data_IF_157153370132
#
_entry.id   IF_157153370132
#
_cell.length_a   1.000
_cell.length_b   1.000
_cell.length_c   1.000
_cell.angle_alpha   90.00
_cell.angle_beta   90.00
_cell.angle_gamma   90.00
#
_symmetry.space_group_name_H-M   'P 1'
#
loop_
_entity.id
_entity.type
_entity.pdbx_description
1 polymer ?
#
# COMPACT_ATOMS: atom_id res chain seq x y z
N UNK A 1 -8.64 -33.29 -27.90
CA UNK A 1 -7.35 -32.57 -27.69
C UNK A 1 -8.36 -31.19 -27.33
N UNK A 2 -9.71 -31.26 -25.78
CA UNK A 2 -10.49 -30.22 -25.72
C UNK A 2 -9.36 -29.14 -24.89
N UNK A 3 -8.84 -28.16 -25.66
CA UNK A 3 -8.16 -27.01 -24.73
C UNK A 3 -9.20 -26.52 -23.72
N UNK A 4 -8.80 -27.06 -22.61
CA UNK A 4 -9.57 -26.20 -21.43
C UNK A 4 -9.31 -24.74 -20.74
N UNK A 5 -9.74 -23.86 -21.70
CA UNK A 5 -9.24 -22.30 -21.14
C UNK A 5 -10.00 -22.34 -19.51
N UNK A 6 -8.83 -22.29 -18.92
CA UNK A 6 -8.84 -21.84 -17.41
C UNK A 6 -9.45 -20.35 -17.82
N UNK A 7 -10.53 -19.91 -17.06
CA UNK A 7 -11.17 -18.64 -16.97
C UNK A 7 -10.02 -17.81 -16.19
N UNK A 8 -10.04 -16.14 -16.88
CA UNK A 8 -9.12 -15.20 -17.00
C UNK A 8 -8.79 -15.40 -15.02
N UNK A 9 -9.90 -15.39 -14.63
CA UNK A 9 -9.82 -15.07 -13.07
C UNK A 9 -9.51 -16.99 -12.15
N UNK A 10 -9.70 -17.98 -13.31
CA UNK A 10 -8.74 -18.66 -11.98
C UNK A 10 -7.24 -18.78 -12.35
N UNK A 11 -6.55 -18.32 -13.63
CA UNK A 11 -5.22 -17.90 -13.94
C UNK A 11 -4.74 -17.30 -13.54
N UNK A 12 -5.44 -15.94 -12.50
CA UNK A 12 -5.04 -14.96 -11.77
C UNK A 12 -4.66 -15.71 -10.63
N UNK A 13 -6.46 -16.60 -9.86
CA UNK A 13 -5.88 -17.12 -8.85
C UNK A 13 -5.09 -18.11 -8.40
N UNK A 14 -4.46 -18.56 -9.45
CA UNK A 14 -3.40 -19.66 -9.38
C UNK A 14 -2.27 -19.22 -9.35
N UNK A 15 -2.02 -18.06 -10.22
CA UNK A 15 -0.71 -17.38 -9.78
C UNK A 15 -1.21 -16.70 -8.73
N UNK A 16 -1.49 -16.38 -8.25
CA UNK A 16 -1.71 -15.27 -6.92
C UNK A 16 -1.43 -16.25 -5.69
N UNK A 17 -2.25 -17.21 -6.02
CA UNK A 17 -2.23 -18.45 -4.46
C UNK A 17 -0.35 -18.87 -4.45
N UNK A 18 -0.09 -18.93 -5.69
CA UNK A 18 1.53 -19.39 -5.41
C UNK A 18 2.24 -18.43 -5.12
N UNK A 19 1.99 -16.97 -5.77
CA UNK A 19 3.37 -16.18 -5.23
C UNK A 19 2.86 -15.84 -3.52
N UNK A 20 1.52 -15.70 -2.87
CA UNK A 20 0.72 -15.08 -1.58
C UNK A 20 1.50 -16.66 -1.19
N UNK A 21 1.50 -17.74 -1.38
CA UNK A 21 2.57 -19.15 -0.92
C UNK A 21 3.99 -19.10 -0.59
N UNK A 22 4.88 -18.10 -1.54
CA UNK A 22 6.25 -17.58 -1.44
C UNK A 22 6.74 -16.73 -0.56
N UNK A 23 5.87 -15.38 -0.70
CA UNK A 23 5.72 -14.32 0.06
C UNK A 23 5.45 -14.20 1.34
N UNK A 24 6.02 -14.11 2.68
CA UNK A 24 5.87 -14.31 3.84
C UNK A 24 4.94 -12.76 4.15
N UNK A 25 5.73 -11.46 3.77
CA UNK A 25 4.81 -10.18 4.22
C UNK A 25 3.38 -10.33 3.47
N UNK A 26 3.13 -10.70 2.48
CA UNK A 26 1.47 -10.55 1.69
C UNK A 26 1.33 -11.67 2.71
N UNK A 27 -0.39 -11.38 2.57
CA UNK A 27 -1.74 -11.66 3.08
C UNK A 27 -1.24 -13.23 2.93
N UNK A 28 -2.27 -14.15 4.24
CA UNK A 28 -2.44 -15.71 3.36
C UNK A 28 -2.93 -15.75 2.37
N UNK A 29 -2.69 -16.56 1.33
CA UNK A 29 -3.51 -17.26 0.58
C UNK A 29 -4.84 -18.05 0.88
N UNK A 30 -6.27 -17.67 0.32
CA UNK A 30 -7.43 -18.44 0.35
C UNK A 30 -7.29 -19.49 0.01
N UNK A 31 -6.57 -20.08 -1.13
CA UNK A 31 -6.57 -20.70 -1.67
C UNK A 31 -7.39 -20.72 -2.99
N UNK A 32 -7.06 -21.06 -4.26
CA UNK A 32 -7.42 -21.09 -5.79
C UNK A 32 -8.87 -20.99 -5.36
N UNK A 33 -9.63 -21.77 -5.60
CA UNK A 33 -11.15 -21.60 -5.35
C UNK A 33 -11.86 -20.28 -4.80
N UNK A 34 -11.15 -19.93 -3.51
CA UNK A 34 -11.70 -18.69 -2.76
C UNK A 34 -11.17 -17.42 -3.67
N UNK A 35 -9.99 -17.54 -3.77
CA UNK A 35 -9.50 -16.48 -4.69
C UNK A 35 -10.19 -16.33 -6.18
N UNK A 36 -10.11 -17.07 -6.62
CA UNK A 36 -11.15 -16.68 -8.03
C UNK A 36 -12.67 -16.51 -7.91
N UNK A 37 -13.16 -17.20 -7.32
CA UNK A 37 -14.51 -16.21 -6.39
C UNK A 37 -14.49 -15.42 -6.34
N UNK A 38 -13.88 -14.50 -5.44
CA UNK A 38 -14.03 -13.17 -4.64
C UNK A 38 -12.95 -12.58 -5.18
N UNK A 39 -11.85 -12.68 -6.31
CA UNK A 39 -10.95 -11.84 -7.07
C UNK A 39 -12.18 -10.82 -7.94
N UNK A 40 -12.81 -11.09 -8.45
CA UNK A 40 -13.68 -10.20 -9.01
C UNK A 40 -14.55 -9.18 -8.40
N UNK A 41 -15.29 -9.51 -7.08
CA UNK A 41 -15.55 -8.52 -6.06
C UNK A 41 -14.81 -7.55 -5.84
N UNK A 42 -13.38 -7.83 -5.86
CA UNK A 42 -12.56 -7.24 -5.01
C UNK A 42 -12.14 -5.81 -5.66
N UNK A 43 -11.94 -4.64 -5.46
CA UNK A 43 -11.16 -3.55 -6.14
C UNK A 43 -9.46 -4.01 -6.04
N UNK A 44 -9.05 -4.15 -7.95
CA UNK A 44 -8.01 -5.11 -7.62
C UNK A 44 -7.48 -4.22 -9.42
N UNK A 45 -5.84 -4.27 -8.91
CA UNK A 45 -5.23 -4.05 -10.34
C UNK A 45 -4.77 -5.26 -11.43
N UNK A 46 -4.89 -5.28 -12.37
CA UNK A 46 -4.30 -6.42 -12.61
C UNK A 46 -2.98 -5.87 -14.21
N UNK A 47 -2.07 -5.62 -14.02
CA UNK A 47 -1.04 -5.36 -14.93
C UNK A 47 -0.53 -6.29 -15.54
N UNK A 48 -0.59 -6.30 -17.13
CA UNK A 48 -0.18 -7.56 -18.23
C UNK A 48 1.26 -7.17 -18.92
N UNK A 49 1.87 -8.14 -19.46
CA UNK A 49 3.30 -7.76 -20.10
C UNK A 49 3.36 -9.34 -21.16
N UNK A 50 2.93 -8.46 -21.78
CA UNK A 50 3.14 -9.95 -23.68
C UNK A 50 2.15 -10.69 -22.74
N UNK A 51 0.65 -10.82 -22.63
CA UNK A 51 -0.29 -11.09 -22.25
C UNK A 51 -0.01 -12.07 -21.23
N UNK A 52 0.65 -12.19 -19.99
CA UNK A 52 1.08 -12.71 -19.01
C UNK A 52 0.87 -11.83 -17.72
N UNK A 53 0.49 -12.15 -16.54
CA UNK A 53 0.70 -11.37 -15.55
C UNK A 53 1.86 -11.14 -14.91
N UNK A 54 2.10 -9.23 -15.11
CA UNK A 54 3.04 -9.64 -14.69
C UNK A 54 3.58 -8.37 -13.66
N UNK A 55 1.94 -8.27 -12.94
CA UNK A 55 1.80 -7.31 -11.94
C UNK A 55 0.65 -7.56 -11.23
N UNK A 56 -0.23 -7.50 -9.89
CA UNK A 56 -1.00 -7.40 -9.78
C UNK A 56 -1.24 -6.25 -8.10
N UNK A 57 -2.01 -6.03 -7.73
CA UNK A 57 -2.89 -4.81 -6.65
C UNK A 57 -4.39 -5.28 -6.11
N UNK A 58 -4.53 -5.11 -4.65
CA UNK A 58 -5.59 -5.05 -3.77
C UNK A 58 -5.83 -3.67 -3.11
N UNK A 59 -6.90 -3.27 -3.52
CA UNK A 59 -7.21 -2.09 -2.40
C UNK A 59 -8.20 -2.37 -1.60
N UNK A 60 -8.65 -2.10 -0.50
CA UNK A 60 -9.29 -2.26 0.36
C UNK A 60 -9.83 -1.39 1.34
N UNK A 61 -11.21 -1.44 1.78
CA UNK A 61 -11.68 -0.44 3.08
C UNK A 61 -11.14 -1.08 3.96
N UNK A 62 -10.57 -0.19 4.95
CA UNK A 62 -10.15 -0.20 6.30
C UNK A 62 -10.06 1.37 7.58
N UNK A 63 -11.75 0.88 8.41
CA UNK A 63 -11.39 2.19 9.13
C UNK A 63 -11.76 3.40 8.64
N UNK A 64 -12.43 3.35 7.58
CA UNK A 64 -12.41 4.71 6.71
C UNK A 64 -10.76 5.46 6.54
N UNK A 65 -10.24 4.53 6.33
CA UNK A 65 -9.11 4.67 4.81
C UNK A 65 -9.04 3.21 3.51
N UNK A 66 -9.01 3.98 2.36
CA UNK A 66 -8.27 2.84 1.62
C UNK A 66 -6.94 2.57 2.00
N UNK A 67 -7.07 1.11 2.22
CA UNK A 67 -5.60 0.38 2.28
C UNK A 67 -5.37 -0.30 0.66
N UNK A 68 -4.01 0.14 0.14
CA UNK A 68 -3.18 -0.92 -0.23
C UNK A 68 -2.41 -1.73 0.01
N UNK A 69 -3.32 -2.90 0.07
CA UNK A 69 -3.40 -4.36 0.65
C UNK A 69 -2.23 -5.35 0.17
N UNK A 70 -2.00 -5.63 -0.47
CA UNK A 70 -1.09 -6.54 -1.60
C UNK A 70 -1.05 -5.98 -2.82
N UNK A 71 0.10 -5.58 -2.88
CA UNK A 71 1.09 -5.37 -3.87
C UNK A 71 1.71 -6.79 -4.72
N UNK A 72 1.87 -7.04 -5.66
CA UNK A 72 3.24 -7.81 -6.11
C UNK A 72 3.52 -8.19 -7.53
N UNK A 73 4.89 -7.96 -7.83
CA UNK A 73 5.39 -8.02 -9.34
C UNK A 73 6.30 -9.55 -9.21
N UNK A 74 5.63 -10.12 -10.25
CA UNK A 74 6.00 -11.36 -11.15
C UNK A 74 8.05 -11.22 -10.62
N UNK A 75 8.46 -12.26 -10.00
CA UNK A 75 9.85 -11.62 -9.26
C UNK A 75 10.81 -11.75 -10.72
N UNK A 76 10.78 -12.26 -11.59
CA UNK A 76 11.75 -12.19 -12.92
C UNK A 76 11.14 -11.12 -13.58
N UNK A 77 10.03 -10.01 -13.26
CA UNK A 77 9.88 -8.79 -13.95
C UNK A 77 10.22 -7.50 -13.21
N UNK A 78 10.53 -8.16 -11.48
CA UNK A 78 11.24 -6.88 -10.57
C UNK A 78 12.24 -6.21 -11.16
N UNK A 79 12.37 -4.73 -11.08
CA UNK A 79 13.09 -3.83 -11.11
C UNK A 79 13.12 -3.22 -12.82
N UNK A 80 11.75 -3.62 -13.34
CA UNK A 80 11.43 -3.10 -14.55
C UNK A 80 10.50 -1.86 -14.10
N UNK A 81 10.48 -1.47 -13.32
CA UNK A 81 9.31 -0.46 -12.49
C UNK A 81 7.44 -0.67 -12.90
N UNK A 82 7.13 -2.00 -12.73
CA UNK A 82 6.35 -2.60 -12.48
C UNK A 82 5.38 -1.73 -11.35
N UNK A 83 5.76 -1.95 -10.01
CA UNK A 83 5.41 -1.24 -8.89
C UNK A 83 5.43 0.00 -8.69
N UNK A 84 5.99 1.41 -9.50
CA UNK A 84 6.01 2.63 -9.65
C UNK A 84 4.25 2.46 -10.74
N UNK A 85 4.18 1.80 -11.77
CA UNK A 85 2.79 1.28 -12.20
C UNK A 85 1.59 1.40 -11.71
N UNK A 86 2.15 0.28 -10.73
CA UNK A 86 1.20 -0.31 -9.85
C UNK A 86 0.47 1.31 -9.04
N UNK A 87 1.63 1.73 -8.09
CA UNK A 87 0.76 2.52 -7.25
C UNK A 87 0.26 3.54 -7.88
N UNK A 88 1.11 4.20 -9.10
CA UNK A 88 0.10 4.88 -9.85
C UNK A 88 -1.69 4.85 -10.44
N UNK A 89 -1.77 3.96 -10.96
CA UNK A 89 -3.06 3.11 -11.34
C UNK A 89 -3.88 2.76 -9.57
N UNK A 90 -2.80 2.57 -8.67
CA UNK A 90 -3.65 2.73 -7.36
C UNK A 90 -3.97 3.79 -7.01
N UNK A 91 -3.59 4.71 -7.25
CA UNK A 91 -3.52 6.10 -6.60
C UNK A 91 -4.54 6.51 -7.58
N UNK A 92 -4.74 6.38 -9.03
CA UNK A 92 -5.84 7.20 -9.79
C UNK A 92 -7.00 6.24 -9.40
N UNK A 93 -6.80 4.99 -9.37
CA UNK A 93 -8.66 4.14 -9.09
C UNK A 93 -9.01 5.00 -7.72
N UNK A 94 -7.81 4.90 -6.34
CA UNK A 94 -8.47 5.45 -5.53
C UNK A 94 -8.69 7.06 -5.65
N UNK A 95 -8.55 7.79 -6.36
CA UNK A 95 -8.91 8.82 -6.62
C UNK A 95 -10.72 9.38 -7.15
N UNK A 96 -10.58 8.13 -8.25
CA UNK A 96 -11.72 7.87 -9.07
C UNK A 96 -13.04 7.11 -9.00
N UNK A 97 -12.60 6.06 -8.26
CA UNK A 97 -13.58 5.17 -8.10
C UNK A 97 -14.46 5.03 -6.78
N UNK A 98 -16.28 5.28 -7.45
CA UNK A 98 -16.79 5.34 -6.53
C UNK A 98 -17.16 4.36 -5.60
N UNK A 99 -17.02 3.34 -6.32
CA UNK A 99 -17.22 2.04 -5.66
C UNK A 99 -16.35 1.18 -4.33
N UNK A 100 -15.01 1.72 -5.03
CA UNK A 100 -13.68 1.88 -3.79
C UNK A 100 -13.84 2.21 -2.31
N UNK A 101 -15.07 3.71 -2.86
CA UNK A 101 -15.14 4.18 -1.67
C UNK A 101 -16.73 4.53 -0.81
N UNK A 102 -17.55 3.31 -1.61
CA UNK A 102 -19.14 2.77 -1.22
C UNK A 102 -20.02 4.03 -1.50
N UNK A 103 -19.49 4.58 -2.33
CA UNK A 103 -20.41 5.68 -2.86
C UNK A 103 -21.54 5.35 -3.46
N UNK A 104 -22.77 4.77 -3.39
CA UNK A 104 -23.78 4.91 -4.83
C UNK A 104 -23.27 5.75 -5.84
N UNK A 105 -23.96 4.70 -7.14
CA UNK A 105 -23.01 4.61 -8.52
C UNK A 105 -24.42 5.99 -8.75
N UNK A 106 -25.70 6.13 -8.10
CA UNK A 106 -26.36 7.03 -8.53
C UNK A 106 -26.30 8.45 -7.68
N UNK A 107 -26.79 9.55 -7.87
CA UNK A 107 -26.01 10.94 -7.36
C UNK A 107 -27.80 10.76 -6.60
N UNK A 108 -27.91 11.32 -5.98
CA UNK A 108 -29.81 11.38 -5.24
C UNK A 108 -30.17 12.38 -6.33
N UNK A 109 -31.07 11.64 -7.03
CA UNK A 109 -31.81 12.78 -8.03
C UNK A 109 -33.01 13.12 -7.35
N UNK A 110 -32.87 14.08 -6.34
CA UNK A 110 -34.13 15.16 -5.65
C UNK A 110 -34.94 15.32 -7.06
N UNK A 111 -35.89 14.99 -7.47
CA UNK A 111 -36.79 15.29 -8.65
C UNK A 111 -38.06 16.63 -8.03
N UNK A 112 -37.51 17.25 -6.82
CA UNK A 112 -38.37 18.42 -6.94
C UNK A 112 -37.57 19.78 -7.29
N UNK A 113 -35.92 19.52 -7.45
CA UNK A 113 -35.66 20.48 -7.97
C UNK A 113 -34.60 20.36 -9.33
N UNK A 114 -35.71 20.19 -10.41
CA UNK A 114 -35.16 20.24 -11.55
C UNK A 114 -33.87 21.58 -12.33
N UNK A 115 -33.13 22.06 -11.37
CA UNK A 115 -32.48 23.59 -11.51
C UNK A 115 -31.10 22.60 -10.93
N UNK A 116 -30.14 22.63 -11.60
CA UNK A 116 -28.75 22.26 -11.83
C UNK A 116 -27.92 22.19 -10.23
N UNK A 117 -27.49 20.87 -9.93
CA UNK A 117 -26.52 20.68 -9.54
C UNK A 117 -25.88 19.39 -10.27
N UNK A 118 -25.48 19.74 -11.65
CA UNK A 118 -24.32 18.52 -12.14
C UNK A 118 -22.62 18.64 -11.16
N UNK A 119 -22.79 18.47 -9.95
CA UNK A 119 -21.60 18.50 -9.10
C UNK A 119 -21.15 16.83 -9.12
N UNK A 120 -20.96 16.44 -9.97
CA UNK A 120 -19.94 14.90 -10.05
C UNK A 120 -19.18 15.21 -10.70
N UNK A 121 -17.41 14.60 -10.61
CA UNK A 121 -17.41 13.31 -9.22
C UNK A 121 -15.98 14.65 -8.66
N UNK A 122 -16.37 14.34 -7.72
CA UNK A 122 -15.12 14.96 -6.46
C UNK A 122 -14.97 14.27 -5.06
N UNK A 123 -14.80 12.99 -5.62
CA UNK A 123 -14.75 11.45 -5.05
C UNK A 123 -12.94 11.58 -4.60
N UNK A 124 -12.55 11.78 -3.07
CA UNK A 124 -11.58 11.30 -1.97
C UNK A 124 -12.27 11.29 -0.97
N UNK A 125 -12.39 10.00 -0.34
CA UNK A 125 -12.84 10.35 1.11
C UNK A 125 -12.13 9.18 1.51
N UNK A 126 -11.45 9.60 2.59
CA UNK A 126 -10.55 8.98 3.69
C UNK A 126 -9.19 8.66 2.71
N UNK A 127 -8.50 8.40 3.70
CA UNK A 127 -6.39 8.26 3.30
C UNK A 127 -6.56 7.32 2.44
N UNK A 128 -5.13 7.23 1.78
CA UNK A 128 -4.82 5.88 0.95
C UNK A 128 -3.52 5.59 2.04
N UNK A 129 -3.51 3.89 2.19
CA UNK A 129 -2.81 3.59 3.41
C UNK A 129 -2.23 2.42 2.97
N UNK A 130 -0.49 2.28 3.08
CA UNK A 130 0.13 1.08 2.71
C UNK A 130 1.21 0.99 3.83
N UNK A 131 1.02 -0.28 4.20
CA UNK A 131 2.82 -1.07 5.01
C UNK A 131 2.96 -1.78 4.50
N UNK A 132 4.53 -1.64 4.07
CA UNK A 132 5.60 -2.50 3.83
C UNK A 132 6.87 -2.38 4.52
N UNK A 133 7.82 -3.18 4.23
CA UNK A 133 9.14 -3.23 5.01
C UNK A 133 10.38 -3.28 3.69
N UNK A 134 9.73 -3.74 2.93
CA UNK A 134 10.43 -3.75 1.50
C UNK A 134 10.36 -2.88 1.09
N UNK A 135 11.87 -1.99 0.51
CA UNK A 135 12.75 -0.91 0.36
C UNK A 135 12.20 -0.56 -1.18
N UNK A 136 12.35 -1.53 -1.86
CA UNK A 136 11.61 -0.98 -3.57
C UNK A 136 10.09 -0.87 -3.03
N UNK A 137 9.42 -1.17 -2.53
CA UNK A 137 8.16 -0.83 -2.49
C UNK A 137 8.15 0.47 -2.04
N UNK A 138 8.73 0.86 -1.07
CA UNK A 138 9.16 2.00 -0.13
C UNK A 138 9.48 3.20 -1.17
N UNK A 139 9.92 3.25 -1.87
CA UNK A 139 10.18 3.85 -2.97
C UNK A 139 9.51 4.17 -4.31
N UNK A 140 8.65 2.56 -4.31
CA UNK A 140 7.51 3.05 -5.49
C UNK A 140 6.48 3.63 -4.96
N UNK A 141 5.67 3.49 -3.16
CA UNK A 141 5.07 4.54 -2.49
C UNK A 141 5.51 5.98 -2.34
N UNK A 142 6.91 6.18 -2.11
CA UNK A 142 7.44 7.65 -2.25
C UNK A 142 7.15 8.21 -3.28
N UNK A 143 7.84 7.79 -4.45
CA UNK A 143 7.67 8.45 -6.14
C UNK A 143 6.15 8.01 -6.32
N UNK A 144 5.20 7.58 -5.35
CA UNK A 144 4.21 7.24 -6.08
C UNK A 144 3.38 8.66 -5.04
N UNK A 145 3.63 9.69 -4.56
CA UNK A 145 3.45 10.21 -3.46
C UNK A 145 3.37 10.53 -1.86
N UNK A 146 3.32 9.43 -1.81
CA UNK A 146 2.82 8.52 -0.51
C UNK A 146 3.86 9.49 0.67
N UNK A 147 3.55 9.84 1.68
CA UNK A 147 4.34 10.12 2.82
C UNK A 147 4.56 9.08 3.71
N UNK A 148 6.00 8.95 4.13
CA UNK A 148 6.76 8.15 5.36
C UNK A 148 6.01 8.69 6.81
N UNK A 149 4.93 8.27 7.33
CA UNK A 149 4.91 8.37 8.67
C UNK A 149 5.92 8.03 10.18
N UNK A 150 6.34 9.09 10.17
CA UNK A 150 7.41 9.03 11.79
C UNK A 150 6.79 8.23 12.41
N UNK A 151 7.73 7.37 13.53
CA UNK A 151 7.43 6.94 14.95
C UNK A 151 6.66 8.24 15.62
N UNK A 152 5.68 8.69 16.04
CA UNK A 152 5.13 9.28 17.44
C UNK A 152 4.90 8.48 18.57
N UNK A 153 6.15 9.23 19.58
CA UNK A 153 5.85 8.49 20.90
C UNK A 153 4.96 9.57 21.67
N UNK A 154 3.85 8.80 21.94
CA UNK A 154 2.99 9.34 22.98
C UNK A 154 3.25 9.59 24.59
N UNK A 155 2.92 10.84 24.88
CA UNK A 155 3.77 11.05 26.51
C UNK A 155 2.56 10.48 27.45
N UNK A 156 1.08 9.74 26.68
CA UNK A 156 0.37 9.84 28.07
C UNK A 156 0.40 7.79 27.36
N UNK A 157 0.71 7.15 26.89
CA UNK A 157 1.43 5.95 27.11
C UNK A 157 3.30 5.63 27.18
N UNK A 158 3.47 6.38 28.56
CA UNK A 158 4.78 6.56 28.84
C UNK A 158 5.24 4.77 28.72
N UNK A 159 5.95 4.49 27.99
CA UNK A 159 6.93 3.35 27.90
C UNK A 159 6.62 2.15 27.24
N UNK A 160 6.10 1.26 26.45
CA UNK A 160 6.11 -0.02 26.22
C UNK A 160 5.84 -0.06 24.75
N UNK A 161 5.68 0.73 23.67
CA UNK A 161 5.18 0.31 22.45
C UNK A 161 5.64 1.80 21.32
N UNK A 162 6.76 1.60 20.51
CA UNK A 162 6.72 2.51 19.14
C UNK A 162 6.01 2.50 18.51
N UNK A 163 4.97 3.29 17.63
CA UNK A 163 4.07 2.25 16.73
C UNK A 163 3.70 3.61 15.85
N UNK A 164 4.11 3.65 14.45
CA UNK A 164 3.69 3.66 13.36
C UNK A 164 2.03 4.22 13.08
N UNK A 165 1.41 3.30 13.65
CA UNK A 165 -0.35 3.30 14.01
C UNK A 165 -0.36 5.31 15.08
N UNK A 166 -0.03 5.49 15.52
CA UNK A 166 -0.67 6.85 16.21
C UNK A 166 -0.77 7.68 15.58
N UNK A 167 -0.18 8.02 14.35
CA UNK A 167 -0.84 8.88 13.72
C UNK A 167 -2.20 9.14 13.01
N UNK A 168 -2.63 7.57 12.36
CA UNK A 168 -3.64 7.50 12.18
C UNK A 168 -5.47 7.98 12.98
N UNK A 169 -6.27 8.45 12.53
CA UNK A 169 -7.56 8.19 13.46
C UNK A 169 -7.82 7.38 14.18
N UNK A 170 -8.33 7.44 15.61
CA UNK A 170 -8.51 6.36 16.11
C UNK A 170 -9.31 5.22 15.92
N UNK A 171 -10.37 5.44 15.19
CA UNK A 171 -11.13 4.24 14.13
C UNK A 171 -10.11 3.53 12.86
N UNK A 172 -9.43 4.06 12.45
CA UNK A 172 -8.73 3.31 11.55
C UNK A 172 -7.58 2.45 12.61
N UNK A 173 -7.17 3.74 13.98
CA UNK A 173 -6.14 2.52 14.37
C UNK A 173 -7.20 1.25 14.84
N UNK A 174 -8.57 1.58 15.74
CA UNK A 174 -8.95 0.21 15.91
C UNK A 174 -9.41 -0.99 14.80
N UNK A 175 -9.57 -0.56 13.51
CA UNK A 175 -10.23 -1.24 12.96
C UNK A 175 -8.47 -1.94 12.13
N UNK A 176 -7.39 -1.30 12.04
CA UNK A 176 -6.20 -1.75 11.72
C UNK A 176 -5.70 -2.99 12.77
N UNK A 177 -5.88 -2.60 13.97
CA UNK A 177 -5.40 -3.30 15.21
C UNK A 177 -6.45 -4.70 15.46
N UNK A 178 -8.07 -4.29 14.64
CA UNK A 178 -8.41 -5.43 14.88
C UNK A 178 -8.36 -6.34 13.41
N UNK A 179 -8.07 -5.91 12.29
CA UNK A 179 -7.38 -6.78 11.42
C UNK A 179 -6.49 -7.71 11.13
N UNK A 180 -5.19 -7.05 12.02
CA UNK A 180 -4.10 -8.02 12.70
C UNK A 180 -4.51 -8.71 13.19
N UNK A 181 -5.45 -8.51 14.50
CA UNK A 181 -6.07 -9.51 15.19
C UNK A 181 -6.40 -10.86 14.31
N UNK A 182 -7.26 -10.64 13.82
CA UNK A 182 -8.00 -11.53 13.20
C UNK A 182 -7.06 -12.20 11.88
N UNK A 183 -6.13 -12.04 11.55
CA UNK A 183 -5.27 -12.09 10.59
C UNK A 183 -4.47 -13.26 11.45
N UNK A 184 -4.01 -12.66 12.82
CA UNK A 184 -3.15 -13.52 13.45
C UNK A 184 -3.50 -14.75 14.01
N UNK A 185 -4.80 -14.43 14.12
CA UNK A 185 -5.46 -15.82 14.67
C UNK A 185 -6.04 -17.04 13.34
N UNK A 186 -5.81 -16.19 12.03
CA UNK A 186 -6.14 -17.13 10.71
C UNK A 186 -4.81 -17.84 10.80
N UNK A 187 -4.38 -17.38 11.11
CA UNK A 187 -2.26 -17.39 10.74
C UNK A 187 -2.09 -18.98 11.78
N UNK A 188 -2.71 -19.05 12.95
CA UNK A 188 -2.21 -19.72 13.72
C UNK A 188 -2.90 -21.09 12.92
N UNK A 189 -4.14 -20.75 12.44
CA UNK A 189 -4.99 -22.09 11.83
C UNK A 189 -3.86 -22.40 10.73
N UNK A 190 -3.39 -21.73 10.04
CA UNK A 190 -3.63 -21.57 8.31
C UNK A 190 -2.19 -21.83 8.11
N UNK A 191 -1.27 -21.14 8.72
CA UNK A 191 0.49 -21.01 8.29
C UNK A 191 1.18 -20.32 9.95
N UNK A 192 1.41 -21.11 10.48
CA UNK A 192 1.47 -20.99 12.10
C UNK A 192 3.17 -20.30 11.95
N UNK A 193 4.32 -20.91 10.37
CA UNK A 193 5.38 -20.64 10.83
C UNK A 193 5.30 -19.24 10.31
N UNK A 194 4.53 -18.46 9.74
CA UNK A 194 4.49 -17.29 9.10
C UNK A 194 4.49 -16.25 10.65
N UNK A 195 3.88 -16.94 11.90
CA UNK A 195 3.44 -15.81 12.84
C UNK A 195 4.95 -15.55 13.26
N UNK A 196 5.99 -16.57 13.07
CA UNK A 196 7.15 -16.23 13.84
C UNK A 196 7.99 -15.30 13.06
N UNK A 197 7.71 -15.15 12.00
CA UNK A 197 8.06 -14.28 10.52
C UNK A 197 7.66 -12.72 11.08
N UNK A 198 6.47 -12.59 10.84
CA UNK A 198 5.39 -11.91 11.57
C UNK A 198 5.85 -10.69 12.80
N UNK A 199 5.77 -11.58 13.72
CA UNK A 199 6.41 -11.25 15.26
C UNK A 199 7.53 -10.33 15.41
N UNK A 200 8.81 -11.45 14.45
CA UNK A 200 10.11 -11.10 14.33
C UNK A 200 10.48 -9.43 13.38
N UNK A 201 9.18 -9.01 12.71
CA UNK A 201 9.64 -7.70 11.45
C UNK A 201 8.61 -7.06 11.77
N UNK A 202 7.44 -7.15 12.79
CA UNK A 202 6.76 -6.59 13.32
C UNK A 202 6.78 -5.01 13.54
N UNK A 203 8.26 -4.61 14.07
CA UNK A 203 8.63 -3.49 14.11
C UNK A 203 9.81 -2.93 12.94
N UNK A 204 9.69 -3.83 11.58
CA UNK A 204 10.34 -3.46 10.77
C UNK A 204 8.65 -2.25 9.67
N UNK A 205 7.39 -3.10 9.37
CA UNK A 205 7.11 -2.09 8.64
C UNK A 205 6.69 -0.80 9.21
N UNK A 206 6.67 0.00 8.28
CA UNK A 206 6.59 1.22 7.65
C UNK A 206 4.82 1.48 7.58
N UNK A 207 4.11 2.90 8.00
CA UNK A 207 3.20 3.24 7.44
C UNK A 207 3.22 4.40 6.28
N UNK A 208 3.02 4.31 5.00
CA UNK A 208 2.86 5.21 3.91
C UNK A 208 1.67 5.77 3.78
N UNK A 209 1.27 7.28 3.49
CA UNK A 209 -0.02 7.29 4.01
C UNK A 209 0.05 9.11 2.91
N UNK A 210 -0.98 8.65 1.71
CA UNK A 210 -1.00 9.88 1.23
C UNK A 210 -2.74 10.18 1.15
N UNK A 211 -2.66 11.72 2.25
CA UNK A 211 -4.13 12.45 2.09
C UNK A 211 -4.69 12.63 0.73
N UNK A 212 -6.26 12.71 1.30
CA UNK A 212 -7.08 13.28 0.43
C UNK A 212 -6.39 14.88 -0.34
N UNK A 213 -6.00 15.34 0.27
CA UNK A 213 -5.99 16.72 0.07
C UNK A 213 -5.15 16.99 -0.68
N UNK A 214 -3.69 15.48 -0.80
CA UNK A 214 -2.68 15.66 -2.17
C UNK A 214 -3.53 14.58 -2.74
N UNK A 215 -4.72 14.46 -2.93
CA UNK A 215 -4.83 13.44 -4.53
C UNK A 215 -5.10 14.16 -5.88
N UNK A 216 -5.11 15.57 -5.94
CA UNK A 216 -5.28 16.18 -7.12
C UNK A 216 -3.98 16.10 -7.47
N UNK A 217 -2.95 16.23 -6.70
CA UNK A 217 -1.63 16.47 -7.18
C UNK A 217 -0.74 14.81 -7.90
N UNK A 218 -0.68 15.27 -9.40
CA UNK A 218 -0.10 14.12 -9.69
C UNK A 218 1.30 13.84 -8.88
N UNK A 219 1.33 11.89 -8.71
CA UNK A 219 2.58 11.86 -8.02
C UNK A 219 4.02 12.34 -8.29
N UNK A 220 5.15 12.82 -7.93
CA UNK A 220 6.16 13.08 -8.52
C UNK A 220 6.77 12.76 -9.82
N UNK A 221 6.94 12.97 -10.67
CA UNK A 221 7.46 12.20 -11.68
C UNK A 221 8.80 12.36 -11.79
N UNK A 222 9.63 11.37 -11.14
CA UNK A 222 10.73 11.01 -11.28
C UNK A 222 11.64 11.27 -12.81
N UNK A 223 11.73 12.59 -12.96
CA UNK A 223 13.00 13.21 -14.43
C UNK A 223 13.65 13.83 -13.28
N UNK A 224 14.82 13.30 -13.46
CA UNK A 224 16.13 14.03 -13.24
C UNK A 224 16.13 15.35 -13.98
N UNK A 225 16.79 16.73 -13.36
CA UNK A 225 16.68 18.21 -13.80
C UNK A 225 15.33 18.80 -13.92
N UNK A 226 14.94 19.81 -13.25
CA UNK A 226 15.83 20.73 -13.03
C UNK A 226 15.63 22.20 -12.64
N UNK A 227 16.06 22.40 -11.32
CA UNK A 227 15.96 24.26 -10.41
C UNK A 227 15.27 24.58 -10.72
N UNK A 228 14.04 25.21 -10.05
CA UNK A 228 13.71 26.34 -9.64
C UNK A 228 12.61 26.53 -8.72
N UNK A 229 12.99 26.70 -7.36
CA UNK A 229 12.06 27.83 -6.46
C UNK A 229 12.91 27.67 -4.91
N UNK A 230 13.66 28.74 -4.48
CA UNK A 230 13.79 28.73 -3.07
C UNK A 230 12.51 28.59 -2.04
N UNK A 231 12.97 27.35 -1.61
CA UNK A 231 12.43 26.72 -0.45
C UNK A 231 12.40 25.27 0.31
N UNK A 232 13.41 24.58 1.15
CA UNK A 232 13.00 23.38 1.33
C UNK A 232 11.73 22.58 1.48
N UNK A 233 11.00 22.29 0.33
CA UNK A 233 9.48 22.07 0.36
C UNK A 233 9.69 20.69 1.27
N UNK A 234 8.23 20.37 2.57
CA UNK A 234 8.40 19.42 2.82
C UNK A 234 8.08 18.38 2.36
N UNK A 235 7.81 17.85 1.15
CA UNK A 235 8.14 17.20 -0.04
C UNK A 235 9.97 16.82 -0.53
N UNK A 236 10.75 17.15 -0.17
CA UNK A 236 11.78 17.05 0.07
C UNK A 236 12.46 16.45 1.09
N UNK A 237 11.98 16.79 1.94
CA UNK A 237 12.28 16.19 3.64
C UNK A 237 11.29 14.84 3.31
N UNK A 238 10.25 15.06 3.30
CA UNK A 238 9.52 13.29 3.18
C UNK A 238 10.47 12.08 1.76
N UNK A 239 11.06 13.44 1.37
CA UNK A 239 11.75 12.38 0.10
C UNK A 239 12.92 11.93 0.74
N UNK A 240 13.95 12.38 1.52
CA UNK A 240 15.07 12.14 2.32
C UNK A 240 14.57 11.40 3.26
N UNK A 241 13.49 11.16 4.27
CA UNK A 241 13.12 10.03 4.72
C UNK A 241 13.07 9.04 4.35
N UNK A 242 12.29 8.31 2.83
CA UNK A 242 12.30 7.76 2.08
C UNK A 242 13.54 6.97 1.51
N UNK A 243 14.17 7.85 1.43
CA UNK A 243 15.48 7.59 0.34
C UNK A 243 16.57 7.51 1.83
N UNK A 244 16.10 8.03 3.16
CA UNK A 244 16.85 7.35 4.49
C UNK A 244 16.83 5.59 4.31
N UNK A 245 15.23 5.66 4.23
CA UNK A 245 14.60 3.96 4.49
C UNK A 245 15.40 3.54 3.25
N UNK A 246 15.66 3.57 2.15
CA UNK A 246 16.15 3.08 1.00
C UNK A 246 17.29 2.74 0.90
N UNK A 247 18.51 3.76 2.16
CA UNK A 247 19.72 3.75 1.73
C UNK A 247 19.62 2.95 3.29
N UNK A 248 18.78 2.69 4.63
CA UNK A 248 19.16 1.89 5.75
C UNK A 248 19.01 0.46 5.78
N UNK A 249 19.20 -0.10 4.14
CA UNK A 249 19.71 -1.22 3.66
C UNK A 249 20.63 -1.85 3.45
N UNK A 250 21.72 -0.38 3.17
CA UNK A 250 23.16 -0.96 2.98
C UNK A 250 23.58 -0.73 5.01
N UNK A 251 23.43 -1.86 5.74
CA UNK A 251 24.10 -2.01 6.79
C UNK A 251 25.76 -1.15 7.06
N UNK A 252 25.44 0.00 7.55
CA UNK A 252 26.05 0.55 8.28
C UNK A 252 26.71 -0.05 9.48
N UNK A 253 27.07 -1.00 9.16
CA UNK A 253 27.71 -1.88 10.75
C UNK A 253 28.29 -0.63 11.53
N UNK A 254 27.80 -0.90 12.69
CA UNK A 254 27.92 -0.47 14.48
C UNK A 254 29.54 0.04 14.60
N UNK A 255 30.68 -0.28 13.77
CA UNK A 255 32.07 0.10 13.73
C UNK A 255 31.84 1.19 13.05
N UNK A 256 31.10 1.36 11.84
CA UNK A 256 31.03 2.93 11.10
C UNK A 256 30.56 4.18 11.87
N UNK A 257 29.61 4.26 13.07
CA UNK A 257 29.19 5.01 13.72
C UNK A 257 30.17 5.54 14.69
N UNK A 258 31.40 4.52 15.41
CA UNK A 258 32.39 4.87 16.57
C UNK A 258 33.09 5.39 16.04
N UNK A 259 33.92 5.25 14.48
CA UNK A 259 34.61 6.29 13.78
C UNK A 259 34.33 7.68 13.51
N UNK A 260 33.07 8.60 14.07
CA UNK A 260 32.96 9.53 13.00
C UNK A 260 33.02 10.69 14.79
N UNK A 261 32.95 9.50 15.85
CA UNK A 261 33.34 10.58 17.25
C UNK A 261 33.90 10.38 18.06
N UNK A 262 35.66 10.29 17.18
CA UNK A 262 37.22 9.95 18.16
C UNK A 262 37.34 11.08 16.74
N UNK A 263 36.84 11.61 16.42
CA UNK A 263 37.43 13.45 15.13
C UNK A 263 37.11 14.50 15.79
N UNK A 264 36.72 14.97 17.03
CA UNK A 264 38.00 16.17 17.44
C UNK A 264 38.35 16.20 18.89
#
# INVERSE_FOLDING_TARGET
MERNWLNEDERIAIWLDALLKTEPDLRPSRGVTKESRKGPLTPRIIILDDGEIAGYAELRRIGGAIELATVIVEPKLRGNGFSHQIVHQAWERWRQDPVLHGTPLGGQVDLSNAALELTGPQIVRGPLISFTRDAAMGAALAGGGFTLIPRKRRASRLWLWKSDFAALPLRTQIAVGFDRLVRGVTFLFTSPSRIVHFMRHSRKYRLFVRIPETAERPPPRLHLRSEREGGVASDVMNQMDALAFTMAEIETTSEQIAAWDEGE
#
